data_IF_809831256512
#
_entry.id   IF_809831256512
#
_cell.length_a   1.000
_cell.length_b   1.000
_cell.length_c   1.000
_cell.angle_alpha   90.00
_cell.angle_beta   90.00
_cell.angle_gamma   90.00
#
_symmetry.space_group_name_H-M   'P 1'
#
loop_
_entity.id
_entity.type
_entity.pdbx_description
1 polymer ?
#
# COMPACT_ATOMS: atom_id res chain seq x y z
N UNK A 1 0.30 4.00 17.97
CA UNK A 1 1.56 4.76 18.37
C UNK A 1 0.34 5.80 17.16
N UNK A 2 1.49 7.11 17.10
CA UNK A 2 1.43 8.14 15.54
C UNK A 2 1.39 7.42 14.65
N UNK A 3 0.42 7.51 13.57
CA UNK A 3 0.18 7.20 12.07
C UNK A 3 1.38 7.68 11.06
N UNK A 4 2.02 6.83 10.12
CA UNK A 4 2.70 7.44 9.34
C UNK A 4 2.63 8.63 8.53
N UNK A 5 1.26 8.90 8.29
CA UNK A 5 0.85 10.20 7.59
C UNK A 5 -0.90 10.33 8.56
N UNK A 6 -1.39 11.48 7.84
CA UNK A 6 -3.10 11.77 8.73
C UNK A 6 -4.10 11.32 8.08
N UNK A 7 -4.71 9.90 8.94
CA UNK A 7 -5.91 9.23 8.78
C UNK A 7 -6.87 9.69 7.80
N UNK A 8 -6.62 11.93 7.54
CA UNK A 8 -8.06 11.97 6.70
C UNK A 8 -7.47 12.22 5.69
N UNK A 9 -6.33 11.71 5.15
CA UNK A 9 -6.06 11.23 3.49
C UNK A 9 -6.43 10.17 2.79
N UNK A 10 -7.32 9.45 3.88
CA UNK A 10 -8.22 8.16 3.59
C UNK A 10 -9.46 8.63 3.58
N UNK A 11 -10.24 8.16 2.06
CA UNK A 11 -11.57 8.96 2.00
C UNK A 11 -12.41 8.42 2.94
N UNK A 12 -13.51 9.09 3.57
CA UNK A 12 -14.08 8.59 4.81
C UNK A 12 -15.43 7.10 4.33
N UNK A 13 -15.66 7.53 3.01
CA UNK A 13 -16.82 6.28 2.37
C UNK A 13 -15.76 4.77 2.15
N UNK A 14 -14.78 5.27 1.76
CA UNK A 14 -13.63 3.88 2.01
C UNK A 14 -13.75 3.55 3.57
N UNK A 15 -13.64 4.03 4.14
CA UNK A 15 -13.32 3.97 5.83
C UNK A 15 -14.63 3.61 6.31
N UNK A 16 -15.69 4.00 6.12
CA UNK A 16 -17.32 3.68 6.25
C UNK A 16 -17.83 2.41 5.57
N UNK A 17 -17.19 2.19 4.76
CA UNK A 17 -17.89 0.60 3.64
C UNK A 17 -17.31 -0.54 4.17
N UNK A 18 -15.77 -0.26 5.34
CA UNK A 18 -14.99 -2.05 5.81
C UNK A 18 -16.13 -2.61 6.06
N UNK A 19 -16.04 -3.61 6.19
CA UNK A 19 -16.74 -4.95 6.95
C UNK A 19 -16.85 -4.74 8.25
N UNK A 20 -17.89 -4.99 9.07
CA UNK A 20 -18.15 -4.89 10.38
C UNK A 20 -16.23 -5.53 11.44
N UNK A 21 -15.70 -4.99 11.97
CA UNK A 21 -14.98 -5.67 12.23
C UNK A 21 -13.33 -5.33 11.59
N UNK A 22 -13.53 -4.94 10.24
CA UNK A 22 -12.21 -4.80 10.01
C UNK A 22 -11.96 -3.28 10.00
N UNK A 23 -10.58 -2.42 10.29
CA UNK A 23 -10.23 -1.41 10.60
C UNK A 23 -9.40 -1.24 8.63
N UNK A 24 -9.56 0.10 7.94
CA UNK A 24 -8.44 0.54 7.00
C UNK A 24 -7.54 1.64 7.66
N UNK A 25 -6.31 1.74 8.13
CA UNK A 25 -5.80 3.05 8.42
C UNK A 25 -4.21 3.24 7.77
N UNK A 26 -3.95 4.50 7.94
CA UNK A 26 -2.18 4.17 7.79
C UNK A 26 -1.59 3.25 8.96
N UNK A 27 -0.33 2.80 7.87
CA UNK A 27 0.43 2.12 8.97
C UNK A 27 1.06 2.56 10.13
N UNK A 28 1.33 1.92 11.04
CA UNK A 28 1.89 2.78 12.78
C UNK A 28 3.43 1.64 13.01
N UNK A 29 4.23 2.10 13.53
CA UNK A 29 5.53 1.78 14.31
C UNK A 29 5.21 0.19 14.80
N UNK A 30 4.08 0.43 15.60
CA UNK A 30 4.15 -1.26 15.89
C UNK A 30 3.16 -2.22 15.20
N UNK A 31 2.97 -1.77 14.44
CA UNK A 31 2.31 -2.81 13.64
C UNK A 31 2.98 -4.20 12.79
N UNK A 32 4.65 -3.94 13.34
CA UNK A 32 5.47 -5.29 13.36
C UNK A 32 4.80 -6.01 14.32
N UNK A 33 4.64 -5.53 15.58
CA UNK A 33 4.21 -6.83 16.38
C UNK A 33 2.72 -7.10 16.50
N UNK A 34 1.55 -6.40 15.38
CA UNK A 34 0.40 -7.12 15.06
C UNK A 34 0.38 -7.69 13.56
N UNK A 35 1.76 -7.99 13.05
CA UNK A 35 2.02 -9.01 12.11
C UNK A 35 2.07 -8.33 10.69
N UNK A 36 2.60 -7.41 10.34
CA UNK A 36 2.60 -6.65 9.30
C UNK A 36 3.49 -7.14 8.11
N UNK A 37 4.76 -8.06 8.53
CA UNK A 37 5.39 -8.63 7.90
C UNK A 37 5.00 -10.05 7.31
N UNK A 38 4.38 -10.81 8.61
CA UNK A 38 3.57 -11.94 8.42
C UNK A 38 2.23 -11.84 7.10
N UNK A 39 1.75 -10.74 7.35
CA UNK A 39 0.80 -10.63 5.70
C UNK A 39 1.66 -10.26 4.68
N UNK A 40 2.64 -9.39 4.43
CA UNK A 40 3.68 -9.22 3.50
C UNK A 40 4.07 -10.67 2.68
N UNK A 41 4.68 -11.60 3.41
CA UNK A 41 4.86 -12.75 3.30
C UNK A 41 4.24 -14.13 2.16
N UNK A 42 2.71 -13.51 2.33
CA UNK A 42 1.69 -14.28 1.13
C UNK A 42 2.27 -13.29 -0.36
N UNK A 43 2.65 -11.87 -0.11
CA UNK A 43 2.88 -11.54 -1.77
C UNK A 43 4.37 -11.67 -2.38
N UNK A 44 5.84 -11.66 -1.28
CA UNK A 44 7.21 -12.00 -1.72
C UNK A 44 7.93 -11.89 -0.30
N UNK A 45 9.04 -12.73 -0.53
CA UNK A 45 10.12 -12.47 0.24
C UNK A 45 10.12 -11.27 1.11
N UNK A 46 10.24 -11.67 2.33
CA UNK A 46 10.73 -10.20 3.01
C UNK A 46 12.10 -10.20 4.36
N UNK A 47 12.16 -11.75 4.42
CA UNK A 47 13.64 -11.82 5.49
C UNK A 47 12.78 -11.89 6.32
N UNK A 48 13.91 -11.86 7.47
CA UNK A 48 13.59 -12.48 9.08
C UNK A 48 13.94 -11.01 9.48
N UNK A 49 13.59 -9.78 9.50
CA UNK A 49 13.67 -9.00 9.57
C UNK A 49 13.20 -8.81 11.34
N UNK A 50 13.90 -8.19 12.42
CA UNK A 50 13.90 -7.76 13.61
C UNK A 50 12.62 -6.46 14.31
N UNK A 51 12.04 -6.22 14.91
CA UNK A 51 11.47 -5.26 15.57
C UNK A 51 12.77 -3.75 15.11
N UNK A 52 13.69 -4.28 15.90
CA UNK A 52 14.57 -3.14 15.26
C UNK A 52 14.80 -2.28 13.84
N UNK A 53 14.82 -3.19 13.24
CA UNK A 53 15.14 -3.82 11.60
C UNK A 53 14.33 -2.80 11.73
N UNK A 54 12.85 -3.46 11.41
CA UNK A 54 11.59 -2.60 10.86
C UNK A 54 11.57 -1.34 11.47
N UNK A 55 11.32 -0.90 12.74
CA UNK A 55 11.51 0.25 13.43
C UNK A 55 12.59 1.29 12.73
N UNK A 56 13.51 1.29 12.54
CA UNK A 56 14.75 1.99 11.26
C UNK A 56 14.00 1.98 10.14
N UNK A 57 13.96 1.35 9.42
CA UNK A 57 12.75 1.51 7.96
C UNK A 57 11.93 2.18 8.22
N UNK A 58 10.99 2.14 9.30
CA UNK A 58 9.25 2.81 9.42
C UNK A 58 10.26 4.41 9.63
N UNK A 59 10.92 4.43 10.29
CA UNK A 59 11.70 6.10 10.92
C UNK A 59 11.93 6.47 9.81
N UNK A 60 12.89 5.65 8.77
CA UNK A 60 13.78 6.07 7.29
C UNK A 60 12.19 6.70 6.65
N UNK A 61 10.60 6.55 6.39
CA UNK A 61 9.86 6.34 5.56
C UNK A 61 8.61 7.32 6.18
N UNK A 62 9.31 7.65 7.65
CA UNK A 62 8.54 8.41 8.81
C UNK A 62 8.82 9.65 8.21
N UNK A 63 8.39 10.65 6.68
CA UNK A 63 8.62 11.74 6.54
C UNK A 63 7.70 12.90 7.30
N UNK A 64 6.63 12.53 8.31
CA UNK A 64 6.04 13.46 9.46
C UNK A 64 4.51 13.68 8.12
N UNK A 65 3.99 12.81 7.10
CA UNK A 65 3.18 13.19 5.82
C UNK A 65 3.50 14.17 4.88
N UNK A 66 5.02 14.39 4.56
CA UNK A 66 5.54 15.00 3.51
C UNK A 66 6.31 13.92 2.01
N UNK A 67 5.64 13.17 2.88
CA UNK A 67 5.76 11.80 1.63
C UNK A 67 6.97 11.36 1.21
N UNK A 68 7.52 10.36 0.29
CA UNK A 68 6.86 10.09 -0.90
C UNK A 68 5.98 8.33 -0.37
N UNK A 69 6.05 8.43 1.48
CA UNK A 69 5.80 7.22 1.76
C UNK A 69 4.33 7.43 1.88
N UNK A 70 2.93 6.82 2.00
CA UNK A 70 2.37 6.33 2.40
C UNK A 70 1.58 5.14 2.24
N UNK A 71 2.04 4.14 3.07
CA UNK A 71 1.44 2.39 3.62
C UNK A 71 -0.09 2.54 4.35
N UNK A 72 -0.58 2.17 4.19
CA UNK A 72 -2.22 1.54 4.43
C UNK A 72 -1.95 0.31 4.57
N UNK A 73 -2.73 -0.12 6.05
CA UNK A 73 -3.07 -1.54 6.57
C UNK A 73 -4.53 -1.34 6.60
N UNK A 74 -5.02 -2.85 6.54
CA UNK A 74 -6.20 -3.61 7.04
C UNK A 74 -5.72 -4.38 8.53
N UNK A 75 -6.81 -3.78 9.38
CA UNK A 75 -6.49 -4.59 10.41
C UNK A 75 -8.09 -5.34 11.00
N UNK A 76 -7.67 -6.51 11.58
CA UNK A 76 -8.79 -7.49 12.07
C UNK A 76 -8.13 -8.01 12.98
N UNK A 77 -9.67 -7.86 14.23
CA UNK A 77 -8.68 -8.66 15.22
C UNK A 77 -7.29 -8.64 15.97
N UNK A 78 -7.10 -7.32 15.74
CA UNK A 78 -5.94 -7.13 16.25
C UNK A 78 -4.21 -7.39 15.45
N UNK A 79 -4.83 -8.26 14.29
CA UNK A 79 -3.49 -8.12 13.41
C UNK A 79 -3.89 -7.85 11.94
N UNK A 80 -2.69 -7.43 11.41
CA UNK A 80 -2.81 -7.05 10.10
C UNK A 80 -2.84 -8.04 9.22
N UNK A 81 -4.07 -7.97 8.38
CA UNK A 81 -4.64 -8.97 7.15
C UNK A 81 -4.37 -8.34 5.86
N UNK A 82 -4.25 -7.16 5.74
CA UNK A 82 -3.49 -6.48 4.53
C UNK A 82 -2.88 -5.28 4.41
N UNK A 83 -1.79 -4.81 3.31
CA UNK A 83 -1.00 -4.13 3.12
C UNK A 83 -1.28 -3.39 1.83
N UNK A 84 -0.89 -2.29 1.93
CA UNK A 84 -0.80 -1.47 0.38
C UNK A 84 -0.38 0.08 0.59
N UNK A 85 0.86 0.13 -0.42
CA UNK A 85 1.49 1.44 -0.61
C UNK A 85 1.16 2.57 -1.46
N UNK A 86 1.16 3.91 -1.20
CA UNK A 86 1.04 4.62 -2.75
C UNK A 86 2.40 5.43 -2.21
N UNK A 87 3.28 5.03 -3.62
CA UNK A 87 4.43 6.13 -3.49
C UNK A 87 4.09 7.83 -4.51
N UNK A 88 4.58 8.53 -3.55
CA UNK A 88 3.89 10.07 -4.61
C UNK A 88 5.19 10.62 -5.31
N UNK A 89 5.60 10.13 -6.45
CA UNK A 89 6.69 10.53 -7.26
C UNK A 89 6.11 12.09 -7.53
N UNK A 90 7.26 13.17 -7.19
CA UNK A 90 7.19 14.59 -7.71
C UNK A 90 7.69 14.14 -9.30
N UNK A 91 7.16 15.41 -9.92
CA UNK A 91 7.68 15.45 -12.00
C UNK A 91 8.30 16.89 -12.12
N UNK A 92 9.20 16.85 -13.24
CA UNK A 92 9.23 18.02 -14.13
C UNK A 92 8.19 18.47 -15.00
N UNK A 93 7.74 17.17 -15.78
CA UNK A 93 7.34 16.82 -16.81
C UNK A 93 5.17 17.26 -16.40
N UNK A 94 4.51 17.66 -17.31
CA UNK A 94 3.32 17.74 -17.17
C UNK A 94 3.04 18.84 -16.15
N UNK A 95 3.87 19.57 -16.19
CA UNK A 95 3.52 21.08 -15.33
C UNK A 95 3.68 20.83 -13.99
N UNK A 96 5.12 20.14 -13.49
CA UNK A 96 5.22 19.66 -12.04
C UNK A 96 4.61 18.55 -11.43
N UNK A 97 4.12 18.01 -12.55
CA UNK A 97 2.92 16.47 -11.92
C UNK A 97 3.15 15.83 -10.70
N UNK A 98 2.18 15.02 -10.16
CA UNK A 98 2.59 14.65 -8.88
C UNK A 98 1.81 13.06 -9.59
N UNK A 99 2.51 11.89 -9.62
CA UNK A 99 2.05 10.37 -9.79
C UNK A 99 2.16 9.50 -8.86
N UNK A 100 1.27 9.19 -8.44
CA UNK A 100 1.20 7.69 -7.28
C UNK A 100 1.18 6.47 -8.03
N UNK A 101 2.12 5.44 -7.59
CA UNK A 101 2.81 4.64 -7.73
C UNK A 101 2.27 3.33 -6.84
N UNK A 102 1.48 2.83 -6.95
CA UNK A 102 0.67 1.79 -5.85
C UNK A 102 1.59 0.61 -5.91
N UNK A 103 1.93 -0.23 -4.78
CA UNK A 103 2.96 -0.70 -4.88
C UNK A 103 2.55 -1.80 -3.40
N UNK A 104 2.91 -2.89 -3.04
CA UNK A 104 3.16 -3.72 -2.14
C UNK A 104 2.01 -4.18 -1.52
N UNK A 105 0.71 -4.68 -2.58
CA UNK A 105 -0.51 -4.64 -2.62
C UNK A 105 -0.87 -6.15 -1.92
N UNK A 106 -0.84 -6.30 -0.61
CA UNK A 106 -1.24 -8.24 -0.05
C UNK A 106 -2.33 -7.92 0.73
N UNK A 107 -3.00 -9.23 -0.10
CA UNK A 107 -4.18 -9.23 1.98
C UNK A 107 -4.27 -11.00 1.61
N UNK A 108 -3.86 -11.22 2.97
CA UNK A 108 -3.69 -12.23 3.73
C UNK A 108 -4.60 -13.31 3.23
N UNK A 109 -3.86 -14.82 3.17
CA UNK A 109 -4.89 -16.03 1.97
C UNK A 109 -6.56 -15.75 2.74
N UNK A 110 -6.19 -15.91 4.20
CA UNK A 110 -8.25 -16.40 4.33
C UNK A 110 -8.59 -14.91 4.72
N UNK A 111 -8.26 -13.75 4.75
CA UNK A 111 -8.98 -12.84 4.28
C UNK A 111 -9.29 -12.30 3.17
N UNK A 112 -8.85 -12.90 1.24
CA UNK A 112 -9.10 -12.73 0.52
C UNK A 112 -10.56 -13.25 -0.07
N UNK A 113 -11.08 -13.09 -1.29
CA UNK A 113 -12.33 -12.56 -2.10
C UNK A 113 -13.46 -11.83 -1.35
N UNK A 114 -13.09 -11.18 -0.25
CA UNK A 114 -14.14 -10.67 0.88
C UNK A 114 -14.50 -9.49 0.53
N UNK A 115 -13.33 -8.36 -1.09
CA UNK A 115 -13.79 -7.17 -1.11
C UNK A 115 -12.46 -6.89 -0.75
N UNK A 116 -11.90 -7.19 0.11
CA UNK A 116 -10.46 -6.29 1.10
C UNK A 116 -9.47 -5.46 -0.15
N UNK A 117 -9.29 -6.10 -0.73
CA UNK A 117 -7.93 -6.01 -2.13
C UNK A 117 -8.85 -4.51 -2.79
N UNK A 118 -10.19 -4.75 -3.49
CA UNK A 118 -10.60 -3.57 -4.17
C UNK A 118 -10.82 -2.39 -2.82
N UNK A 119 -11.05 -2.40 -1.96
CA UNK A 119 -11.37 -1.31 -0.80
C UNK A 119 -9.62 -0.63 -0.50
N UNK A 120 -8.60 -1.54 -0.43
CA UNK A 120 -7.01 -1.29 -0.07
C UNK A 120 -6.81 -0.36 -1.60
N UNK A 121 -7.45 -0.78 -2.92
CA UNK A 121 -6.69 0.00 -4.17
C UNK A 121 -7.67 1.50 -3.98
N UNK A 122 -8.90 1.34 -3.37
CA UNK A 122 -9.70 2.89 -3.38
C UNK A 122 -9.18 3.48 -2.11
N UNK A 123 -8.74 3.13 -1.14
CA UNK A 123 -7.75 3.76 -0.11
C UNK A 123 -6.63 4.12 -0.90
N UNK A 124 -6.21 3.96 -1.39
CA UNK A 124 -4.44 4.03 -1.95
C UNK A 124 -5.03 5.69 -3.10
N UNK A 125 -5.83 5.30 -4.02
CA UNK A 125 -5.90 6.22 -4.89
C UNK A 125 -6.21 7.29 -3.77
N UNK A 126 -7.26 7.22 -3.21
CA UNK A 126 -8.21 8.54 -2.44
C UNK A 126 -6.84 9.56 -1.84
N UNK A 127 -6.19 8.57 -1.51
CA UNK A 127 -4.57 9.10 -0.87
C UNK A 127 -3.55 10.23 -1.82
N UNK A 128 -3.66 9.18 -2.82
CA UNK A 128 -3.21 10.24 -3.98
C UNK A 128 -3.88 11.17 -4.34
N UNK A 129 -4.89 10.97 -5.22
CA UNK A 129 -5.74 11.97 -5.65
C UNK A 129 -5.42 13.01 -4.25
N UNK A 130 -6.27 12.76 -3.03
CA UNK A 130 -6.19 14.10 -1.74
C UNK A 130 -4.28 14.55 -1.60
N UNK A 131 -3.82 14.12 -2.07
CA UNK A 131 -2.49 14.57 -2.08
C UNK A 131 -1.81 15.43 -3.62
N UNK A 132 -2.88 15.52 -4.82
CA UNK A 132 -2.63 16.10 -6.05
C UNK A 132 -1.92 15.36 -6.99
N UNK A 133 -1.75 14.24 -6.82
CA UNK A 133 -1.57 13.25 -8.10
C UNK A 133 -2.63 13.07 -9.21
N UNK A 134 -2.24 13.34 -10.26
CA UNK A 134 -3.15 13.24 -11.55
C UNK A 134 -3.38 11.69 -12.18
N UNK A 135 -2.63 11.21 -11.73
CA UNK A 135 -3.55 9.46 -11.89
C UNK A 135 -2.20 8.70 -10.75
N UNK A 136 -2.42 7.46 -10.91
CA UNK A 136 -1.89 5.99 -9.78
C UNK A 136 -1.57 5.47 -11.30
N UNK A 137 -0.22 4.49 -11.00
CA UNK A 137 0.02 3.81 -11.67
C UNK A 137 0.50 2.76 -10.80
N UNK A 138 0.67 0.95 -11.50
CA UNK A 138 0.84 -0.11 -10.81
C UNK A 138 1.48 -1.14 -12.62
N UNK A 139 2.21 -2.05 -11.69
CA UNK A 139 2.40 -3.29 -12.48
C UNK A 139 1.81 -4.27 -11.67
N UNK A 140 1.17 -5.02 -12.62
CA UNK A 140 0.47 -6.39 -11.98
C UNK A 140 0.95 -7.91 -12.82
N UNK A 141 1.09 -8.67 -12.74
CA UNK A 141 1.03 -10.14 -13.26
C UNK A 141 -0.12 -9.93 -14.11
N UNK A 142 0.40 -10.75 -15.56
CA UNK A 142 -1.05 -10.67 -16.14
C UNK A 142 -2.42 -11.30 -15.93
N UNK A 143 -2.43 -12.24 -15.39
CA UNK A 143 -3.30 -13.12 -14.22
C UNK A 143 -3.82 -12.15 -13.53
N UNK A 144 -3.50 -11.18 -13.03
CA UNK A 144 -4.14 -10.44 -11.85
C UNK A 144 -4.85 -8.97 -12.91
N UNK A 145 -4.82 -8.63 -14.03
CA UNK A 145 -4.84 -7.51 -14.42
C UNK A 145 -6.43 -7.47 -14.55
N UNK A 146 -7.45 -8.41 -14.45
CA UNK A 146 -8.92 -8.38 -14.33
C UNK A 146 -9.00 -7.44 -12.91
N UNK A 147 -8.29 -7.94 -12.03
CA UNK A 147 -8.82 -7.74 -10.64
C UNK A 147 -8.62 -5.93 -10.74
N UNK A 148 -7.31 -5.59 -11.05
CA UNK A 148 -7.07 -4.24 -11.07
C UNK A 148 -8.25 -3.02 -12.67
N UNK A 149 -8.58 -3.88 -13.67
CA UNK A 149 -9.87 -3.43 -14.35
C UNK A 149 -10.95 -3.10 -13.52
N UNK A 150 -11.34 -4.29 -12.60
CA UNK A 150 -12.11 -3.85 -11.60
C UNK A 150 -12.34 -2.92 -10.59
N UNK A 151 -11.02 -2.57 -10.41
CA UNK A 151 -10.58 -1.52 -9.51
C UNK A 151 -10.35 -0.19 -10.45
N UNK A 152 -10.74 0.17 -11.45
CA UNK A 152 -10.68 1.34 -12.54
C UNK A 152 -9.61 1.55 -12.88
N UNK A 153 -8.63 0.73 -13.28
CA UNK A 153 -7.29 0.48 -13.52
C UNK A 153 -7.28 0.07 -15.30
N UNK A 154 -6.60 0.87 -15.67
CA UNK A 154 -6.78 0.55 -17.45
C UNK A 154 -5.15 0.17 -18.19
N UNK A 155 -4.38 -0.41 -19.15
CA UNK A 155 -3.19 -1.06 -19.25
C UNK A 155 -2.95 0.27 -20.22
N UNK A 156 -1.61 0.56 -19.72
CA UNK A 156 -0.93 1.92 -19.86
C UNK A 156 0.71 1.79 -20.36
N UNK A 157 1.16 0.50 -20.61
CA UNK A 157 2.31 0.17 -20.78
C UNK A 157 2.80 -0.83 -20.43
N UNK A 158 4.03 -1.33 -20.79
CA UNK A 158 4.92 -2.81 -20.34
C UNK A 158 5.38 -2.49 -19.37
N UNK A 159 5.50 -3.25 -17.89
CA UNK A 159 6.89 -3.55 -17.49
C UNK A 159 7.74 -3.96 -17.88
N UNK A 160 9.44 -3.35 -17.15
CA UNK A 160 10.82 -3.77 -17.67
C UNK A 160 11.33 -3.33 -16.77
N UNK A 161 12.54 -4.99 -16.80
CA UNK A 161 12.62 -4.96 -14.88
C UNK A 161 14.82 -5.57 -15.90
N UNK A 162 15.11 -4.66 -15.22
CA UNK A 162 16.55 -4.84 -15.38
C UNK A 162 17.65 -5.13 -14.06
N UNK A 163 17.58 -6.42 -13.62
CA UNK A 163 18.62 -6.94 -12.26
C UNK A 163 19.78 -6.74 -12.38
N UNK A 164 20.06 -6.12 -11.26
CA UNK A 164 21.35 -5.70 -10.98
C UNK A 164 21.75 -6.50 -9.72
N UNK A 165 21.42 -7.13 -9.03
CA UNK A 165 21.56 -8.32 -7.75
C UNK A 165 20.40 -9.45 -7.80
N UNK A 166 20.55 -10.27 -7.64
CA UNK A 166 19.46 -11.48 -7.47
C UNK A 166 19.38 -10.98 -5.77
N UNK A 167 17.89 -11.43 -5.47
CA UNK A 167 17.52 -11.16 -4.36
C UNK A 167 17.52 -12.48 -3.07
N UNK A 168 18.45 -12.49 -2.39
CA UNK A 168 18.77 -13.93 -1.53
C UNK A 168 17.53 -14.36 -1.48
N UNK A 169 17.72 -16.28 -1.19
CA UNK A 169 15.90 -16.79 -1.43
C UNK A 169 15.19 -16.66 -0.17
#
# INVERSE_FOLDING_TARGET
MAPLFSPSLIAHDVVASMPRGYTIRPLQRDDFTRGFLACLHDLTWTGDQTADEFGARYDEMNTRGAGPYYYIVIEHEGRIVGTGAVIVEKKFIWNRALVGHVEEICIAKDHQAQGLGQKMIHALDSVAANLGCTKSLLNCDPAKSGFYVKCGYSASGMEMQHSFREHAP
#
